data_IF_818225326192
#
_entry.id   IF_818225326192
#
_cell.length_a   1.000
_cell.length_b   1.000
_cell.length_c   1.000
_cell.angle_alpha   90.00
_cell.angle_beta   90.00
_cell.angle_gamma   90.00
#
_symmetry.space_group_name_H-M   'P 1'
#
loop_
_entity.id
_entity.type
_entity.pdbx_description
1 polymer ?
#
# COMPACT_ATOMS: atom_id res chain seq x y z
N UNK A 1 -4.50 -32.53 -19.73
CA UNK A 1 -5.21 -31.65 -19.61
C UNK A 1 -3.74 -31.10 -19.46
N UNK A 2 -3.48 -29.57 -19.86
CA UNK A 2 -1.82 -29.22 -19.61
C UNK A 2 -2.33 -28.31 -18.77
N UNK A 3 -1.94 -27.83 -17.26
CA UNK A 3 -2.08 -27.04 -16.42
C UNK A 3 -0.80 -26.02 -16.56
N UNK A 4 -1.37 -24.76 -17.53
CA UNK A 4 -0.03 -23.70 -17.74
C UNK A 4 -0.82 -23.02 -16.04
N UNK A 5 0.52 -22.74 -16.00
CA UNK A 5 1.24 -22.26 -14.46
C UNK A 5 1.13 -20.59 -15.25
N UNK A 6 0.22 -19.60 -14.65
CA UNK A 6 1.11 -18.17 -14.72
C UNK A 6 1.28 -17.62 -13.54
N UNK A 7 2.83 -17.65 -14.24
CA UNK A 7 3.75 -17.22 -12.85
C UNK A 7 4.07 -15.79 -13.27
N UNK A 8 3.48 -14.02 -12.00
CA UNK A 8 4.09 -13.26 -12.07
C UNK A 8 5.05 -12.59 -11.80
N UNK A 9 5.99 -12.34 -12.61
CA UNK A 9 7.15 -11.54 -11.74
C UNK A 9 7.77 -10.21 -12.40
N UNK A 10 7.81 -9.06 -11.47
CA UNK A 10 8.60 -8.22 -12.03
C UNK A 10 9.59 -7.26 -10.40
N UNK A 11 10.42 -6.79 -10.90
CA UNK A 11 11.61 -5.94 -10.29
C UNK A 11 11.65 -4.41 -10.70
N UNK A 12 11.74 -3.59 -9.51
CA UNK A 12 11.73 -2.29 -9.77
C UNK A 12 12.96 -2.28 -8.79
N UNK A 13 14.03 -1.46 -9.66
CA UNK A 13 15.41 -1.00 -8.96
C UNK A 13 15.53 0.45 -8.96
N UNK A 14 14.75 1.28 -9.97
CA UNK A 14 14.23 2.68 -9.95
C UNK A 14 12.77 3.00 -10.11
N UNK A 15 12.10 4.41 -9.43
CA UNK A 15 10.96 4.99 -9.78
C UNK A 15 11.05 6.20 -10.70
N UNK A 16 10.09 6.59 -11.32
CA UNK A 16 10.28 7.91 -12.18
C UNK A 16 8.76 7.91 -12.51
N UNK A 17 8.47 9.46 -12.89
CA UNK A 17 7.43 9.82 -13.52
C UNK A 17 6.79 9.29 -14.60
N UNK A 18 5.78 8.65 -14.57
CA UNK A 18 5.09 8.14 -16.25
C UNK A 18 5.02 6.56 -16.02
N UNK A 19 5.39 5.97 -15.07
CA UNK A 19 5.56 4.35 -15.33
C UNK A 19 4.21 3.49 -15.14
N UNK A 20 3.88 3.15 -16.73
CA UNK A 20 2.29 2.35 -16.59
C UNK A 20 1.89 1.23 -15.84
N UNK A 21 2.98 0.52 -15.71
CA UNK A 21 3.23 -0.24 -14.41
C UNK A 21 2.94 -0.14 -13.25
N UNK A 22 2.75 1.19 -12.32
CA UNK A 22 2.76 1.78 -11.07
C UNK A 22 1.81 2.74 -11.47
N UNK A 23 0.63 2.09 -10.20
CA UNK A 23 -0.25 3.27 -10.09
C UNK A 23 -0.06 4.42 -8.74
N UNK A 24 0.06 4.94 -8.56
CA UNK A 24 0.30 6.34 -7.85
C UNK A 24 -1.42 7.10 -7.09
N UNK A 25 -1.51 6.91 -5.96
CA UNK A 25 -2.74 7.48 -5.44
C UNK A 25 -2.70 8.13 -4.59
N UNK A 26 -3.76 8.98 -3.71
CA UNK A 26 -3.38 10.43 -2.98
C UNK A 26 -2.11 11.18 -3.37
N UNK A 27 -1.75 11.05 -2.05
CA UNK A 27 -0.24 12.27 -2.04
C UNK A 27 1.15 11.76 -2.69
N UNK A 28 1.09 10.07 -2.83
CA UNK A 28 2.04 9.50 -3.44
C UNK A 28 2.59 9.93 -4.68
N UNK A 29 4.01 9.42 -4.49
CA UNK A 29 4.85 10.70 -6.01
C UNK A 29 5.80 9.87 -6.47
N UNK A 30 6.84 9.88 -7.11
CA UNK A 30 8.16 9.53 -7.94
C UNK A 30 9.40 10.76 -7.52
N UNK A 31 9.97 10.60 -7.10
CA UNK A 31 10.98 11.73 -6.90
C UNK A 31 12.59 10.77 -6.99
N UNK A 32 13.88 11.60 -7.01
CA UNK A 32 14.76 11.00 -6.96
C UNK A 32 15.35 9.31 -7.03
N UNK A 33 14.43 9.05 -8.38
CA UNK A 33 14.62 7.54 -8.60
C UNK A 33 13.74 6.66 -7.32
N UNK A 34 13.38 7.21 -6.43
CA UNK A 34 12.45 6.34 -5.66
C UNK A 34 10.91 6.85 -5.06
N UNK A 35 9.97 6.06 -4.82
CA UNK A 35 8.65 5.93 -4.64
C UNK A 35 8.46 6.83 -3.05
N UNK A 36 8.20 8.00 -3.18
CA UNK A 36 7.39 8.85 -1.78
C UNK A 36 5.86 8.63 -1.91
N UNK A 37 5.62 7.56 -0.61
CA UNK A 37 4.71 6.88 -0.40
C UNK A 37 3.74 8.19 0.77
N UNK A 38 4.44 9.46 0.88
CA UNK A 38 3.77 10.65 1.63
C UNK A 38 4.54 11.85 1.26
N UNK A 39 3.80 13.18 1.82
CA UNK A 39 4.44 14.10 1.64
C UNK A 39 5.57 14.40 2.18
N UNK A 40 6.59 14.94 2.00
CA UNK A 40 8.13 15.36 2.24
C UNK A 40 8.27 16.80 2.32
N UNK A 41 7.32 17.79 1.57
CA UNK A 41 8.28 18.82 1.50
C UNK A 41 7.95 19.70 2.18
N UNK A 42 8.92 20.66 2.46
CA UNK A 42 8.84 21.39 3.98
C UNK A 42 7.81 22.72 3.99
N UNK A 43 7.62 22.79 2.44
CA UNK A 43 6.73 23.99 2.08
C UNK A 43 5.22 23.61 2.14
N UNK A 44 4.69 22.55 2.27
CA UNK A 44 3.79 21.58 2.55
C UNK A 44 3.22 21.15 4.10
N UNK A 45 2.11 21.12 4.74
CA UNK A 45 1.90 20.59 5.44
C UNK A 45 1.86 18.62 5.91
N UNK A 46 2.77 18.26 6.33
CA UNK A 46 3.14 17.11 6.53
C UNK A 46 2.22 16.04 7.11
N UNK A 47 1.37 16.68 7.92
CA UNK A 47 -0.03 15.86 8.57
C UNK A 47 -0.54 15.49 7.88
N UNK A 48 -1.64 14.30 8.37
CA UNK A 48 -2.56 13.72 7.44
C UNK A 48 -2.70 13.25 5.77
N UNK A 49 -0.86 13.34 5.61
CA UNK A 49 -0.30 12.73 4.61
C UNK A 49 -0.95 11.06 4.06
N UNK A 50 -1.67 11.35 3.23
CA UNK A 50 -2.26 9.41 2.89
C UNK A 50 -1.76 9.15 1.35
N UNK A 51 -1.05 8.49 0.90
CA UNK A 51 -0.52 7.69 -0.35
C UNK A 51 -0.66 6.65 -0.53
N UNK A 52 -0.58 6.01 -1.81
CA UNK A 52 -0.73 4.03 -1.92
C UNK A 52 -0.30 3.99 -2.93
N UNK A 53 0.97 3.13 -3.21
CA UNK A 53 1.35 3.13 -4.75
C UNK A 53 1.25 1.52 -4.95
N UNK A 54 0.22 0.95 -6.07
CA UNK A 54 -0.13 -0.51 -6.03
C UNK A 54 0.59 -1.00 -7.56
N UNK A 55 0.71 -1.91 -8.10
CA UNK A 55 0.78 -2.88 -9.25
C UNK A 55 0.11 -2.43 -10.30
N UNK A 56 -0.05 -1.88 -11.44
CA UNK A 56 -1.68 -1.65 -12.39
C UNK A 56 -2.07 -2.95 -12.85
N UNK A 57 -1.62 -4.17 -12.59
CA UNK A 57 -2.22 -5.28 -13.66
C UNK A 57 -2.44 -6.16 -12.05
N UNK A 58 -3.98 -6.64 -12.49
CA UNK A 58 -4.21 -8.22 -11.33
C UNK A 58 -3.16 -8.89 -11.08
N UNK A 59 -3.18 -9.34 -10.22
CA UNK A 59 -3.05 -10.32 -9.63
C UNK A 59 -3.38 -11.55 -9.15
N UNK A 60 -3.30 -12.98 -10.28
CA UNK A 60 -4.27 -14.06 -9.66
C UNK A 60 -3.71 -14.55 -8.51
N UNK A 61 -4.33 -14.27 -6.98
CA UNK A 61 -4.10 -15.24 -6.08
C UNK A 61 -4.75 -16.67 -5.49
N UNK A 62 -6.09 -17.03 -6.01
CA UNK A 62 -6.44 -17.91 -6.37
C UNK A 62 -7.11 -18.15 -7.00
N UNK A 63 -7.71 -20.10 -7.76
CA UNK A 63 -8.53 -20.27 -8.70
C UNK A 63 -9.71 -20.66 -8.23
N UNK A 64 -10.94 -20.82 -8.06
CA UNK A 64 -12.38 -20.78 -7.37
C UNK A 64 -12.79 -21.99 -7.70
N UNK A 65 -12.38 -22.70 -9.39
CA UNK A 65 -12.61 -24.57 -9.62
C UNK A 65 -11.63 -25.38 -9.17
N UNK A 66 -10.48 -25.28 -9.07
CA UNK A 66 -9.66 -26.28 -8.85
C UNK A 66 -8.89 -25.91 -7.57
N UNK A 67 -9.23 -24.73 -6.49
CA UNK A 67 -9.05 -24.50 -5.31
C UNK A 67 -7.61 -24.39 -4.89
N UNK A 68 -6.77 -24.22 -5.94
CA UNK A 68 -5.79 -23.86 -6.02
C UNK A 68 -5.31 -22.42 -5.34
N UNK A 69 -4.23 -21.91 -5.01
CA UNK A 69 -3.49 -20.95 -4.41
C UNK A 69 -2.44 -20.50 -4.89
N UNK A 70 -2.04 -19.85 -5.31
CA UNK A 70 -0.83 -18.71 -5.54
C UNK A 70 0.22 -18.75 -4.37
N UNK A 71 1.57 -18.85 -4.51
CA UNK A 71 2.52 -18.70 -3.31
C UNK A 71 3.19 -17.69 -3.88
N UNK A 72 3.16 -16.52 -3.60
CA UNK A 72 4.38 -15.40 -4.16
C UNK A 72 5.30 -14.82 -2.74
N UNK A 73 6.48 -14.21 -3.43
CA UNK A 73 7.18 -13.67 -2.74
C UNK A 73 7.93 -12.19 -2.61
N UNK A 74 7.75 -11.61 -1.73
CA UNK A 74 8.30 -9.93 -2.35
C UNK A 74 9.56 -9.73 -1.74
N UNK A 75 10.19 -8.70 -2.05
CA UNK A 75 11.32 -8.25 -1.83
C UNK A 75 11.18 -6.70 -1.68
N UNK A 76 11.41 -5.86 -0.64
CA UNK A 76 11.63 -4.49 -1.31
C UNK A 76 12.17 -3.59 -0.19
N UNK A 77 12.94 -2.43 -0.27
CA UNK A 77 13.76 -1.74 1.12
C UNK A 77 13.02 -0.53 0.99
N UNK A 78 12.65 -0.05 2.37
CA UNK A 78 12.12 0.99 2.35
C UNK A 78 12.72 2.10 3.46
N UNK A 79 12.96 3.45 3.61
CA UNK A 79 13.32 4.09 5.14
C UNK A 79 12.13 4.83 5.14
N UNK A 80 12.18 4.87 6.61
CA UNK A 80 11.12 5.79 7.49
C UNK A 80 12.22 6.82 8.23
N UNK A 81 11.93 7.94 7.48
CA UNK A 81 12.77 9.22 8.60
C UNK A 81 11.94 10.46 8.98
N UNK A 82 11.43 10.71 10.24
CA UNK A 82 10.98 11.20 10.84
C UNK A 82 11.80 12.80 10.54
N UNK A 83 11.08 14.13 10.46
CA UNK A 83 11.75 15.44 10.71
C UNK A 83 11.82 15.99 12.38
N UNK A 84 10.60 15.43 12.62
CA UNK A 84 10.41 16.00 14.13
C UNK A 84 10.61 14.57 14.96
N UNK A 85 11.53 13.89 16.00
CA UNK A 85 11.46 12.95 16.71
C UNK A 85 10.92 12.43 18.02
N UNK A 86 9.89 13.90 18.08
CA UNK A 86 9.11 13.51 19.15
C UNK A 86 7.41 13.76 18.47
N UNK A 87 7.29 13.97 16.74
CA UNK A 87 5.79 13.87 16.34
C UNK A 87 6.40 13.14 14.90
N UNK A 88 6.11 11.98 15.43
CA UNK A 88 5.96 11.14 13.97
C UNK A 88 4.79 10.01 13.83
N UNK A 89 4.55 9.55 13.11
CA UNK A 89 3.78 8.46 12.52
C UNK A 89 3.01 8.60 11.03
N UNK A 90 2.34 7.76 10.93
CA UNK A 90 1.76 6.57 11.41
C UNK A 90 2.54 5.06 11.14
N UNK A 91 2.28 5.54 9.97
CA UNK A 91 3.32 4.07 9.25
C UNK A 91 3.73 3.68 7.65
N UNK A 92 3.97 2.21 7.55
CA UNK A 92 4.13 1.88 5.78
C UNK A 92 3.32 0.72 6.03
N UNK A 93 2.85 0.00 5.04
CA UNK A 93 2.13 -1.38 4.79
C UNK A 93 2.02 -1.59 3.53
N UNK A 94 2.66 -2.79 3.32
CA UNK A 94 2.52 -3.66 2.33
C UNK A 94 1.25 -4.18 2.03
N UNK A 95 0.10 -4.17 0.88
CA UNK A 95 -1.08 -4.89 1.52
C UNK A 95 -1.17 -5.78 -0.22
N UNK A 96 -2.38 -6.45 -0.10
CA UNK A 96 -2.90 -7.15 -0.85
C UNK A 96 -4.45 -7.03 -0.81
N UNK A 97 -5.15 -6.66 -2.24
CA UNK A 97 -6.83 -6.27 -2.22
C UNK A 97 -7.08 -6.65 -3.29
N UNK A 98 -8.57 -6.40 -3.18
CA UNK A 98 -9.15 -6.68 -4.79
C UNK A 98 -8.39 -5.72 -5.76
N UNK A 99 -8.72 -6.27 -6.45
CA UNK A 99 -8.44 -4.88 -8.23
C UNK A 99 -9.03 -4.03 -8.29
N UNK A 100 -8.64 -2.81 -8.48
CA UNK A 100 -8.84 -0.98 -8.64
C UNK A 100 -9.62 -1.06 -7.27
N UNK A 101 -9.37 -1.28 -6.00
CA UNK A 101 -9.66 -0.33 -5.18
C UNK A 101 -9.31 1.40 -4.96
N UNK A 102 -10.42 1.93 -4.94
CA UNK A 102 -9.71 3.23 -4.81
C UNK A 102 -9.23 3.58 -3.01
N UNK A 103 -8.35 4.94 -2.89
CA UNK A 103 -8.02 4.53 -1.20
C UNK A 103 -9.15 4.76 -0.71
N UNK A 104 -9.44 4.36 0.41
CA UNK A 104 -10.48 5.02 1.35
C UNK A 104 -10.79 6.01 1.65
N UNK A 105 -11.93 7.36 2.04
CA UNK A 105 -11.87 8.13 1.88
C UNK A 105 -11.30 8.29 3.88
N UNK A 106 -10.95 9.35 4.43
CA UNK A 106 -10.53 10.05 5.43
C UNK A 106 -9.50 8.74 6.11
N UNK A 107 -8.96 7.69 5.02
CA UNK A 107 -8.14 6.96 5.41
C UNK A 107 -6.98 7.47 6.07
N UNK A 108 -6.54 8.63 6.94
CA UNK A 108 -4.91 8.91 7.37
C UNK A 108 -4.91 8.26 8.37
N UNK A 109 -3.20 8.52 8.69
CA UNK A 109 -3.02 8.18 10.13
C UNK A 109 -3.09 6.58 10.53
N UNK A 110 -3.29 5.92 11.45
CA UNK A 110 -3.48 4.73 11.98
C UNK A 110 -4.23 3.50 10.99
N UNK A 111 -4.99 3.83 9.75
CA UNK A 111 -5.55 3.73 8.87
C UNK A 111 -4.94 3.00 7.58
N UNK A 112 -3.49 3.72 7.67
CA UNK A 112 -2.65 3.60 6.59
C UNK A 112 -2.98 3.53 5.13
N UNK A 113 -3.65 4.18 4.76
CA UNK A 113 -4.63 4.40 3.54
C UNK A 113 -5.68 3.06 3.16
N UNK A 114 -5.46 2.17 4.10
CA UNK A 114 -6.27 0.87 4.02
C UNK A 114 -7.67 1.12 4.44
N UNK A 115 -8.27 1.65 5.26
CA UNK A 115 -9.37 1.98 5.72
C UNK A 115 -9.97 2.60 6.07
N UNK A 116 -11.37 3.12 5.85
CA UNK A 116 -12.30 4.33 6.46
C UNK A 116 -12.26 3.96 7.97
N UNK A 117 -12.48 4.89 8.91
CA UNK A 117 -13.10 4.37 9.95
C UNK A 117 -14.38 4.02 10.39
N UNK A 118 -15.03 3.86 9.11
CA UNK A 118 -16.58 3.23 9.15
C UNK A 118 -15.84 1.29 9.06
N UNK A 119 -14.72 1.36 8.02
CA UNK A 119 -14.52 -0.04 7.77
C UNK A 119 -13.65 -0.70 8.30
N UNK A 120 -12.78 -0.07 9.36
CA UNK A 120 -11.48 -0.25 10.59
C UNK A 120 -12.66 -0.77 11.69
N UNK A 121 -13.72 0.07 12.11
CA UNK A 121 -14.58 -0.20 13.53
C UNK A 121 -15.69 -1.12 13.00
N UNK A 122 -16.57 -0.88 11.96
CA UNK A 122 -17.87 -1.44 11.46
C UNK A 122 -17.85 -2.64 11.08
N UNK A 123 -18.27 -2.62 9.43
CA UNK A 123 -18.32 -4.25 9.03
C UNK A 123 -17.34 -4.45 8.14
N UNK A 124 -15.84 -5.51 8.73
CA UNK A 124 -14.76 -5.66 8.60
C UNK A 124 -14.82 -6.65 7.33
N UNK A 125 -15.94 -7.42 7.19
CA UNK A 125 -15.81 -8.27 6.09
C UNK A 125 -15.92 -8.23 4.40
N UNK A 126 -16.02 -6.62 4.71
CA UNK A 126 -15.93 -5.76 2.88
C UNK A 126 -14.41 -5.67 2.79
N UNK A 127 -13.94 -5.55 3.59
CA UNK A 127 -12.34 -4.58 3.33
C UNK A 127 -11.28 -5.54 2.35
N UNK A 128 -12.13 -7.12 2.83
CA UNK A 128 -11.22 -7.66 1.97
C UNK A 128 -8.88 -8.03 1.17
N UNK A 129 -8.95 -6.75 2.73
CA UNK A 129 -7.33 -6.54 2.72
C UNK A 129 -6.78 -7.68 3.67
N UNK A 130 -5.37 -7.90 3.08
CA UNK A 130 -4.65 -8.59 3.64
C UNK A 130 -3.15 -7.59 3.60
N UNK A 131 -2.55 -7.43 5.06
CA UNK A 131 -1.39 -6.16 4.93
C UNK A 131 -0.52 -6.84 6.28
N UNK A 132 0.78 -6.52 5.79
CA UNK A 132 1.78 -6.19 6.70
C UNK A 132 2.36 -4.96 6.79
N UNK A 133 1.89 -4.70 8.32
CA UNK A 133 2.28 -3.28 8.86
C UNK A 133 3.70 -2.83 9.43
N UNK A 134 4.37 -2.00 8.83
CA UNK A 134 5.71 -1.46 9.62
C UNK A 134 4.58 0.24 10.84
N UNK A 135 4.16 -0.08 11.86
CA UNK A 135 3.73 0.68 12.80
C UNK A 135 4.21 1.89 14.07
N UNK A 136 5.02 2.63 13.18
CA UNK A 136 5.75 3.26 14.18
C UNK A 136 4.89 4.24 14.98
N UNK A 137 3.76 4.42 15.16
CA UNK A 137 2.84 4.94 16.10
C UNK A 137 1.65 3.98 17.01
N UNK A 138 1.68 4.13 18.01
CA UNK A 138 0.42 3.38 18.68
C UNK A 138 -0.77 4.01 19.20
N UNK A 139 -1.54 4.14 17.88
CA UNK A 139 -2.97 4.58 18.15
C UNK A 139 -3.68 4.47 19.39
N UNK A 140 -4.08 5.03 20.47
CA UNK A 140 -5.30 4.84 21.30
C UNK A 140 -5.72 3.93 21.37
N UNK A 141 -7.09 3.40 19.91
CA UNK A 141 -8.03 2.75 19.82
C UNK A 141 -7.67 1.49 19.12
N UNK A 142 -6.47 1.18 19.31
CA UNK A 142 -6.03 -0.38 19.16
C UNK A 142 -5.72 -1.43 20.37
#
# INVERSE_FOLDING_TARGET
MVLNAESLFFNFSTFHTNMPEIEFQGDSFSSGAVVQITKNQADARLTSSVGRVSYSQPVHIWDSKTGKVTYFTTHFSFIMKSVDLNLYGDGISFFLAPFDPQTPQDSSGGYLALFSPETAFGNRTSNQIVAVEFDSFKNPWV
#
